data_IF_425299155708
#
_entry.id   IF_425299155708
#
_cell.length_a   1.000
_cell.length_b   1.000
_cell.length_c   1.000
_cell.angle_alpha   90.00
_cell.angle_beta   90.00
_cell.angle_gamma   90.00
#
_symmetry.space_group_name_H-M   'P 1'
#
loop_
_entity.id
_entity.type
_entity.pdbx_description
1 polymer ?
#
# COMPACT_ATOMS: atom_id res chain seq x y z
N UNK A 1 67.32 25.74 -6.05
CA UNK A 1 67.60 26.29 -4.50
C UNK A 1 66.76 25.73 -3.68
N UNK A 2 67.07 24.90 -3.04
CA UNK A 2 67.21 24.48 -2.60
C UNK A 2 66.30 22.81 -1.70
N UNK A 3 66.84 22.29 -1.91
CA UNK A 3 65.89 20.35 -0.78
C UNK A 3 66.67 20.48 0.46
N UNK A 4 66.90 19.80 1.70
CA UNK A 4 65.91 19.02 2.04
C UNK A 4 65.47 18.74 3.42
N UNK A 5 64.93 18.14 4.38
CA UNK A 5 65.57 16.84 5.08
C UNK A 5 64.26 16.36 5.70
N UNK A 6 64.26 14.82 5.96
CA UNK A 6 64.25 13.94 6.97
C UNK A 6 63.81 13.75 8.24
N UNK A 7 62.62 12.85 8.16
CA UNK A 7 62.91 11.67 8.65
C UNK A 7 63.40 11.11 10.16
N UNK A 8 62.17 10.60 11.00
CA UNK A 8 63.05 9.49 12.01
C UNK A 8 61.57 8.92 12.13
N UNK A 9 61.53 7.29 12.26
CA UNK A 9 61.39 6.20 13.12
C UNK A 9 60.95 6.45 14.43
N UNK A 10 60.00 5.43 15.11
CA UNK A 10 60.24 4.36 15.76
C UNK A 10 58.49 3.84 16.01
N UNK A 11 58.84 2.57 15.75
CA UNK A 11 58.46 1.16 15.90
C UNK A 11 58.16 1.30 17.47
N UNK A 12 57.24 0.15 17.36
CA UNK A 12 56.92 -1.41 18.32
C UNK A 12 56.26 -1.13 20.19
N UNK A 13 55.21 -1.52 20.08
CA UNK A 13 55.41 -2.66 20.63
C UNK A 13 53.66 -3.37 21.38
N UNK A 14 53.56 -4.54 20.27
CA UNK A 14 52.13 -5.34 21.36
C UNK A 14 52.83 -5.54 22.67
N UNK A 15 51.92 -6.30 23.42
CA UNK A 15 52.26 -8.00 24.36
C UNK A 15 51.30 -8.50 24.63
N UNK A 16 51.54 -9.93 23.72
CA UNK A 16 51.30 -11.25 24.87
C UNK A 16 49.79 -11.13 25.11
N UNK A 17 49.10 -12.68 24.73
CA UNK A 17 48.31 -13.52 24.99
C UNK A 17 49.02 -14.20 26.35
N UNK A 18 47.39 -14.71 27.43
CA UNK A 18 47.69 -15.74 28.51
C UNK A 18 46.79 -16.67 28.33
N UNK A 19 46.88 -17.73 27.73
CA UNK A 19 46.50 -18.90 28.24
C UNK A 19 46.34 -19.37 29.34
N UNK A 20 45.14 -19.52 30.21
CA UNK A 20 44.76 -20.74 31.14
C UNK A 20 43.93 -21.82 30.92
N UNK A 21 43.75 -22.67 31.20
CA UNK A 21 43.58 -24.12 31.12
C UNK A 21 42.41 -24.79 31.22
N UNK A 22 41.66 -25.77 30.16
CA UNK A 22 40.61 -26.75 31.01
C UNK A 22 40.08 -26.97 32.04
N UNK A 23 39.16 -27.23 32.38
CA UNK A 23 38.49 -27.78 32.86
C UNK A 23 36.67 -28.64 32.10
N UNK A 24 37.23 -30.03 32.34
CA UNK A 24 36.09 -30.95 31.21
C UNK A 24 34.78 -30.87 32.33
N UNK A 25 33.85 -31.08 32.62
CA UNK A 25 32.92 -31.66 32.89
C UNK A 25 31.53 -31.66 32.20
N UNK A 26 31.69 -33.38 32.28
CA UNK A 26 30.53 -33.91 31.27
C UNK A 26 28.98 -33.97 31.62
N UNK A 27 27.88 -33.84 30.99
CA UNK A 27 26.84 -33.72 30.92
C UNK A 27 25.11 -33.38 30.04
N UNK A 28 24.57 -34.29 29.02
CA UNK A 28 23.60 -34.65 28.82
C UNK A 28 22.93 -33.49 28.13
N UNK A 29 22.37 -33.56 26.77
CA UNK A 29 21.48 -33.75 25.96
C UNK A 29 20.35 -32.39 26.41
N UNK A 30 21.28 -31.65 25.49
CA UNK A 30 20.15 -29.97 24.83
C UNK A 30 20.12 -30.15 23.44
N UNK A 31 18.78 -30.80 23.49
CA UNK A 31 18.26 -30.49 22.11
C UNK A 31 18.27 -29.49 21.51
N UNK A 32 19.11 -29.52 20.32
CA UNK A 32 19.11 -28.10 19.68
C UNK A 32 17.54 -27.67 18.89
N UNK A 33 16.69 -27.13 19.75
CA UNK A 33 15.71 -26.52 19.56
C UNK A 33 15.93 -25.20 18.33
N UNK A 34 16.60 -25.91 17.14
CA UNK A 34 16.11 -24.81 16.06
C UNK A 34 14.99 -23.65 15.63
N UNK A 35 15.25 -22.87 16.32
CA UNK A 35 14.41 -21.17 16.04
C UNK A 35 14.33 -21.42 15.22
N UNK A 36 13.30 -22.06 14.16
CA UNK A 36 12.21 -21.58 13.12
C UNK A 36 12.11 -20.51 13.37
N UNK A 37 12.72 -19.23 12.82
CA UNK A 37 12.37 -17.75 12.82
C UNK A 37 11.08 -17.50 11.62
N UNK A 38 9.65 -18.09 12.64
CA UNK A 38 9.00 -18.01 11.26
C UNK A 38 8.78 -16.43 10.43
N UNK A 39 9.46 -16.44 9.22
CA UNK A 39 9.14 -14.96 8.54
C UNK A 39 7.36 -14.44 8.05
N UNK A 40 6.58 -14.98 9.05
CA UNK A 40 5.38 -14.71 9.13
C UNK A 40 4.36 -13.62 9.96
N UNK A 41 5.59 -13.48 11.43
CA UNK A 41 4.98 -12.44 12.23
C UNK A 41 5.87 -10.68 11.34
N UNK A 42 4.06 -10.32 11.34
CA UNK A 42 4.74 -8.57 11.18
C UNK A 42 5.18 -7.89 12.53
N UNK A 43 6.28 -7.90 12.97
CA UNK A 43 6.62 -7.30 13.72
C UNK A 43 6.34 -6.17 14.06
N UNK A 44 5.34 -5.68 15.21
CA UNK A 44 5.75 -4.78 16.14
C UNK A 44 6.94 -3.75 16.36
N UNK A 45 7.58 -3.77 15.68
CA UNK A 45 8.56 -2.60 15.88
C UNK A 45 7.74 -1.29 15.60
N UNK A 46 8.39 -0.19 15.79
CA UNK A 46 7.95 1.24 16.10
C UNK A 46 7.92 1.26 14.80
N UNK A 47 6.64 1.65 13.68
CA UNK A 47 6.96 1.65 12.33
C UNK A 47 7.08 3.05 12.48
N UNK A 48 8.21 3.49 11.44
CA UNK A 48 8.13 5.11 11.30
C UNK A 48 7.13 5.73 10.52
N UNK A 49 6.46 6.70 11.14
CA UNK A 49 4.99 8.01 10.68
C UNK A 49 6.33 8.72 9.69
N UNK A 50 5.50 9.29 8.99
CA UNK A 50 4.30 9.20 8.38
C UNK A 50 4.22 8.21 7.37
N UNK A 51 2.78 8.06 6.68
CA UNK A 51 2.53 7.01 6.43
C UNK A 51 2.59 7.94 4.91
N UNK A 52 3.62 7.33 4.29
CA UNK A 52 3.63 8.24 3.05
C UNK A 52 3.28 7.20 1.40
N UNK A 53 2.08 8.30 0.92
CA UNK A 53 1.20 7.73 0.14
C UNK A 53 1.51 8.33 -1.39
N UNK A 54 2.32 7.91 -2.32
CA UNK A 54 1.99 8.32 -3.56
C UNK A 54 1.05 7.94 -4.66
N UNK A 55 0.28 9.02 -5.23
CA UNK A 55 -0.23 9.36 -6.26
C UNK A 55 -0.25 10.18 -7.56
N UNK A 56 -0.87 9.10 -8.56
CA UNK A 56 -0.53 9.92 -9.64
C UNK A 56 -1.19 11.24 -9.99
N UNK A 57 -0.63 12.25 -10.63
CA UNK A 57 -1.69 13.21 -10.65
C UNK A 57 -3.04 13.06 -11.84
N UNK A 58 -3.40 11.98 -12.10
CA UNK A 58 -4.04 11.27 -13.30
C UNK A 58 -5.04 10.74 -12.40
N UNK A 59 -4.64 10.35 -11.44
CA UNK A 59 -5.76 9.72 -10.45
C UNK A 59 -6.19 10.46 -9.26
N UNK A 60 -5.23 11.77 -8.71
CA UNK A 60 -5.90 12.39 -8.09
C UNK A 60 -6.76 13.42 -8.68
N UNK A 61 -6.77 13.81 -9.70
CA UNK A 61 -7.19 15.03 -10.44
C UNK A 61 -7.57 14.45 -11.68
N UNK A 62 -8.92 14.62 -12.06
CA UNK A 62 -9.43 14.05 -14.02
C UNK A 62 -9.12 15.15 -14.54
N UNK A 63 -7.72 14.44 -15.59
CA UNK A 63 -7.55 14.83 -16.86
C UNK A 63 -7.99 13.97 -17.91
N UNK A 64 -9.22 13.47 -18.01
CA UNK A 64 -9.34 12.92 -19.46
C UNK A 64 -9.55 13.89 -20.24
N UNK A 65 -9.65 14.97 -20.38
CA UNK A 65 -10.19 15.58 -21.62
C UNK A 65 -8.59 16.45 -22.18
N UNK A 66 -7.58 16.12 -21.60
CA UNK A 66 -6.41 16.60 -21.67
C UNK A 66 -5.99 15.23 -21.85
N UNK A 67 -6.01 14.07 -21.43
CA UNK A 67 -5.39 12.84 -21.94
C UNK A 67 -5.78 12.39 -23.32
N UNK A 68 -7.31 12.54 -23.49
CA UNK A 68 -7.24 12.79 -25.10
C UNK A 68 -6.77 12.89 -25.84
N UNK A 69 -6.64 14.49 -25.33
CA UNK A 69 -5.88 15.14 -26.40
C UNK A 69 -4.48 14.48 -26.71
N UNK A 70 -3.67 14.20 -25.41
CA UNK A 70 -2.30 13.69 -26.09
C UNK A 70 -2.69 12.52 -26.65
N UNK A 71 -3.52 11.46 -26.58
CA UNK A 71 -3.30 10.84 -27.40
C UNK A 71 -3.93 10.62 -28.94
N UNK A 72 -4.41 11.97 -28.78
CA UNK A 72 -5.05 11.86 -30.53
C UNK A 72 -4.38 13.22 -31.53
N UNK A 73 -4.14 13.98 -30.36
CA UNK A 73 -2.64 15.26 -31.17
C UNK A 73 -1.40 15.07 -30.66
N UNK A 74 -0.87 14.36 -30.05
CA UNK A 74 0.36 14.07 -29.15
C UNK A 74 0.76 15.22 -27.95
N UNK A 75 1.77 15.34 -27.53
CA UNK A 75 2.44 15.94 -26.84
C UNK A 75 2.48 17.31 -26.47
N UNK A 76 2.99 17.71 -27.73
CA UNK A 76 3.24 19.35 -28.32
C UNK A 76 1.21 19.95 -27.45
N UNK A 77 0.57 19.72 -28.25
CA UNK A 77 -1.11 20.01 -28.07
C UNK A 77 -1.33 19.55 -26.76
N UNK A 78 -1.17 18.75 -26.12
CA UNK A 78 -1.23 18.33 -24.71
C UNK A 78 -0.86 19.52 -23.84
N UNK A 79 0.25 19.82 -24.30
CA UNK A 79 1.10 20.83 -23.44
C UNK A 79 0.91 22.08 -23.37
N UNK A 80 -0.04 22.64 -24.92
CA UNK A 80 -0.53 23.73 -25.31
C UNK A 80 -2.13 23.95 -24.23
N UNK A 81 -2.51 23.23 -24.55
CA UNK A 81 -3.95 23.42 -23.50
C UNK A 81 -3.44 23.04 -22.11
N UNK A 82 -2.49 22.30 -21.54
CA UNK A 82 -2.20 22.49 -20.10
C UNK A 82 -1.87 23.63 -19.74
N UNK A 83 -1.13 25.10 -20.66
CA UNK A 83 -0.53 25.99 -20.51
C UNK A 83 -1.84 26.74 -20.62
N UNK A 84 -2.33 26.74 -21.26
CA UNK A 84 -3.87 27.77 -21.71
C UNK A 84 -4.68 27.84 -20.34
N UNK A 85 -4.69 26.42 -19.55
CA UNK A 85 -5.26 26.17 -18.48
C UNK A 85 -4.64 26.31 -17.52
N UNK A 86 -3.49 26.80 -17.40
CA UNK A 86 -2.73 26.66 -15.90
C UNK A 86 -3.44 27.44 -14.57
N UNK A 87 -4.47 28.33 -14.99
CA UNK A 87 -4.60 29.18 -13.89
C UNK A 87 -6.54 28.26 -13.63
N UNK A 88 -6.72 27.20 -14.90
CA UNK A 88 -8.08 27.01 -14.03
C UNK A 88 -7.34 25.29 -13.52
N UNK A 89 -8.16 25.12 -12.06
CA UNK A 89 -7.95 24.41 -11.45
C UNK A 89 -8.48 22.80 -12.12
N UNK A 90 -7.63 21.69 -11.97
CA UNK A 90 -8.15 20.41 -12.48
C UNK A 90 -9.29 19.74 -11.63
N UNK A 91 -10.22 19.23 -12.30
CA UNK A 91 -11.74 18.23 -11.86
C UNK A 91 -11.16 16.88 -10.66
N UNK A 92 -11.50 17.24 -9.97
CA UNK A 92 -11.71 15.96 -9.07
C UNK A 92 -11.15 14.62 -9.50
N UNK A 93 -10.23 13.77 -9.08
CA UNK A 93 -9.99 12.48 -9.95
C UNK A 93 -10.85 11.71 -8.74
N UNK A 94 -10.27 10.48 -9.60
CA UNK A 94 -10.91 8.81 -8.70
C UNK A 94 -10.08 8.75 -7.34
N UNK A 95 -8.81 9.17 -6.82
CA UNK A 95 -8.48 9.03 -5.88
C UNK A 95 -8.45 10.30 -4.72
N UNK A 96 -8.74 11.50 -5.65
CA UNK A 96 -9.47 12.75 -4.69
C UNK A 96 -10.14 12.97 -3.07
N UNK A 97 -11.23 12.18 -3.49
CA UNK A 97 -11.80 12.21 -1.84
C UNK A 97 -10.72 10.67 -0.53
N UNK A 98 -10.41 9.90 -1.36
CA UNK A 98 -9.58 9.21 -0.19
C UNK A 98 -8.25 10.07 0.69
N UNK A 99 -7.84 10.76 -0.88
CA UNK A 99 -6.88 11.56 -0.73
C UNK A 99 -6.61 12.69 0.44
N UNK A 100 -7.97 13.60 0.41
CA UNK A 100 -8.46 14.14 1.13
C UNK A 100 -8.59 13.70 2.60
N UNK A 101 -9.48 12.68 2.85
CA UNK A 101 -10.11 12.55 4.11
C UNK A 101 -8.58 11.53 4.96
N UNK A 102 -7.11 10.96 3.85
CA UNK A 102 -6.37 10.87 4.56
C UNK A 102 -5.61 12.19 5.43
N UNK A 103 -5.16 13.12 4.35
CA UNK A 103 -4.59 14.56 4.74
C UNK A 103 -5.88 14.99 5.97
N UNK A 104 -6.88 15.09 5.99
CA UNK A 104 -7.45 15.44 7.21
C UNK A 104 -7.52 14.90 8.36
N UNK A 105 -6.45 13.68 8.62
CA UNK A 105 -6.20 13.17 10.02
C UNK A 105 -5.09 14.28 10.61
N UNK A 106 -4.44 14.71 9.78
CA UNK A 106 -3.23 15.42 10.16
C UNK A 106 -3.80 16.70 11.00
N UNK A 107 -4.43 16.86 10.99
CA UNK A 107 -5.20 17.87 11.84
C UNK A 107 -5.75 17.53 13.00
N UNK A 108 -5.34 16.40 13.18
CA UNK A 108 -6.24 15.84 14.57
C UNK A 108 -4.72 15.32 15.54
N UNK A 109 -3.51 15.29 14.77
CA UNK A 109 -2.75 14.67 15.57
C UNK A 109 -1.29 15.19 16.31
N UNK A 110 -1.89 16.75 16.70
CA UNK A 110 -0.88 17.66 16.94
C UNK A 110 0.42 17.80 16.30
N UNK A 111 1.24 17.77 17.16
CA UNK A 111 2.57 18.16 16.19
C UNK A 111 3.27 16.68 15.06
N UNK A 112 2.61 16.10 15.39
CA UNK A 112 3.05 14.35 14.35
C UNK A 112 1.84 14.55 12.88
N UNK A 113 2.75 14.38 11.83
CA UNK A 113 2.30 13.82 10.72
C UNK A 113 2.54 12.73 10.51
N UNK A 114 0.66 12.48 10.58
CA UNK A 114 0.48 10.78 10.39
C UNK A 114 0.39 10.27 8.84
N UNK A 115 -0.14 11.44 8.05
CA UNK A 115 0.06 10.69 6.74
C UNK A 115 1.05 11.93 5.70
N UNK A 116 1.54 11.61 4.87
CA UNK A 116 2.41 12.43 3.46
C UNK A 116 1.98 12.06 2.30
N UNK A 117 1.65 13.11 1.37
CA UNK A 117 1.48 12.59 -0.11
C UNK A 117 1.98 13.39 -0.71
N UNK A 118 3.05 12.20 -1.74
CA UNK A 118 3.27 12.91 -3.19
C UNK A 118 3.07 12.95 -4.19
N UNK A 119 3.06 13.88 -4.92
CA UNK A 119 2.87 13.74 -6.20
C UNK A 119 3.85 13.13 -7.27
N UNK A 120 2.98 11.88 -8.05
CA UNK A 120 4.16 11.02 -9.12
C UNK A 120 3.47 11.11 -10.44
N UNK A 121 4.09 11.89 -11.04
CA UNK A 121 3.46 12.43 -12.65
C UNK A 121 4.84 11.76 -13.46
N UNK A 122 4.16 11.46 -14.87
CA UNK A 122 5.25 11.18 -15.90
C UNK A 122 5.32 12.39 -16.98
N UNK A 123 4.36 13.42 -16.04
CA UNK A 123 4.23 14.80 -17.27
C UNK A 123 5.78 15.56 -17.13
N UNK A 124 6.02 16.36 -18.14
CA UNK A 124 7.24 17.65 -17.76
C UNK A 124 7.16 18.10 -16.77
N UNK A 125 8.06 19.12 -15.95
CA UNK A 125 8.22 19.72 -14.77
C UNK A 125 7.38 20.86 -14.85
N UNK A 126 7.41 21.45 -16.35
CA UNK A 126 6.93 22.72 -16.59
C UNK A 126 4.99 22.73 -16.18
N UNK A 127 4.68 21.20 -16.37
CA UNK A 127 2.85 21.00 -15.93
C UNK A 127 3.25 20.91 -14.81
N UNK A 128 4.07 20.79 -13.62
CA UNK A 128 3.93 20.66 -12.27
C UNK A 128 2.85 21.97 -11.41
N UNK A 129 3.03 23.16 -12.08
CA UNK A 129 2.51 24.39 -11.91
C UNK A 129 0.91 24.32 -11.53
N UNK A 130 0.21 23.57 -12.62
CA UNK A 130 -1.09 23.49 -12.35
C UNK A 130 -1.94 22.36 -11.57
N UNK A 131 -0.66 21.23 -11.72
CA UNK A 131 -1.44 20.65 -10.52
C UNK A 131 -0.57 20.75 -9.01
N UNK A 132 0.09 21.57 -8.91
CA UNK A 132 0.28 22.52 -7.40
C UNK A 132 -0.94 23.30 -6.92
N UNK A 133 -1.02 23.82 -7.60
CA UNK A 133 -2.60 25.17 -7.62
C UNK A 133 -3.85 24.44 -7.26
N UNK A 134 -3.83 23.19 -8.17
CA UNK A 134 -5.00 22.36 -7.93
C UNK A 134 -4.87 21.79 -6.16
N UNK A 135 -3.89 21.39 -5.90
CA UNK A 135 -3.54 21.16 -4.76
C UNK A 135 -4.16 22.29 -3.68
N UNK A 136 -3.55 23.76 -4.15
CA UNK A 136 -3.42 24.95 -3.30
C UNK A 136 -5.64 24.85 -3.24
N UNK A 137 -5.75 25.39 -4.80
CA UNK A 137 -7.46 25.30 -4.35
C UNK A 137 -8.10 24.35 -3.81
N UNK A 138 -7.65 23.11 -3.85
CA UNK A 138 -8.89 22.07 -3.06
C UNK A 138 -8.20 22.59 -1.53
N UNK A 139 -7.05 22.96 -1.11
CA UNK A 139 -6.41 23.58 0.38
C UNK A 139 -6.47 21.63 0.58
N UNK A 140 -5.46 20.84 -0.20
CA UNK A 140 -4.77 19.51 -0.06
C UNK A 140 -3.42 20.34 0.30
N UNK A 141 -2.81 19.94 1.76
CA UNK A 141 -1.48 20.16 2.19
C UNK A 141 -0.34 19.59 1.01
N UNK A 142 -0.37 19.12 -0.27
CA UNK A 142 0.66 18.26 -1.36
C UNK A 142 1.77 19.58 -1.96
N UNK A 143 2.75 19.49 -1.06
CA UNK A 143 4.12 20.27 -1.68
C UNK A 143 4.92 19.38 -2.17
N UNK A 144 4.76 17.73 -2.41
CA UNK A 144 5.98 17.27 -2.87
C UNK A 144 5.30 16.37 -4.06
N UNK A 145 6.52 16.35 -4.69
CA UNK A 145 6.16 15.02 -5.74
C UNK A 145 7.66 15.42 -7.07
N UNK A 146 7.35 14.34 -8.12
CA UNK A 146 8.48 13.95 -9.25
C UNK A 146 8.01 14.10 -10.26
N UNK A 147 7.76 14.99 -11.25
CA UNK A 147 7.55 15.33 -12.73
C UNK A 147 8.92 14.53 -13.55
N UNK A 148 8.48 13.38 -14.25
CA UNK A 148 9.46 12.96 -14.70
C UNK A 148 9.63 12.93 -16.34
N UNK A 149 9.23 13.59 -16.83
CA UNK A 149 8.89 13.40 -18.86
C UNK A 149 9.01 12.31 -19.18
N UNK A 150 8.16 11.33 -19.08
CA UNK A 150 7.74 10.25 -19.57
C UNK A 150 8.62 8.88 -19.07
N UNK A 151 9.60 9.12 -17.91
CA UNK A 151 9.85 8.20 -17.42
C UNK A 151 9.27 7.71 -16.22
N UNK A 152 9.63 6.09 -15.93
CA UNK A 152 8.66 5.50 -14.98
C UNK A 152 8.93 6.26 -13.54
N UNK A 153 7.62 5.82 -12.66
CA UNK A 153 8.15 6.80 -11.56
C UNK A 153 8.38 6.04 -10.24
N UNK A 154 8.13 4.61 -10.63
CA UNK A 154 8.16 3.50 -9.65
C UNK A 154 9.96 4.16 -8.84
N UNK A 155 11.05 4.24 -9.46
CA UNK A 155 12.52 4.44 -8.80
C UNK A 155 12.25 5.69 -7.50
N UNK A 156 11.33 6.90 -8.41
CA UNK A 156 11.11 8.23 -7.75
C UNK A 156 10.08 7.71 -6.34
N UNK A 157 9.17 6.89 -6.85
CA UNK A 157 8.37 6.23 -5.58
C UNK A 157 8.84 5.50 -4.20
N UNK A 158 10.13 4.93 -4.88
CA UNK A 158 11.22 4.20 -3.57
C UNK A 158 12.00 5.38 -3.11
N UNK A 159 12.32 6.26 -3.79
CA UNK A 159 13.36 7.40 -2.99
C UNK A 159 12.35 8.44 -2.48
N UNK A 160 10.89 8.22 -2.56
CA UNK A 160 10.12 9.17 -1.50
C UNK A 160 10.05 8.09 -0.53
N UNK A 161 10.33 6.84 -0.40
CA UNK A 161 9.76 5.94 0.67
C UNK A 161 8.25 5.82 0.91
N UNK A 162 7.36 5.94 -0.57
CA UNK A 162 6.15 5.84 -0.58
C UNK A 162 5.73 4.02 -0.20
N UNK A 163 4.73 4.30 0.98
CA UNK A 163 3.88 3.07 1.39
C UNK A 163 2.90 2.41 0.51
N UNK A 164 2.50 3.09 -0.08
CA UNK A 164 1.00 3.04 -0.48
C UNK A 164 0.99 3.82 -2.46
N UNK A 165 1.07 3.46 -3.41
CA UNK A 165 1.06 4.24 -4.70
C UNK A 165 -0.30 3.81 -5.62
N UNK A 166 -0.83 5.03 -5.69
CA UNK A 166 -2.28 4.77 -6.44
C UNK A 166 -1.90 5.62 -8.10
N UNK A 167 -2.52 4.59 -9.35
CA UNK A 167 -2.48 5.40 -10.33
C UNK A 167 -3.21 5.26 -11.09
N UNK A 168 -3.93 5.43 -12.04
CA UNK A 168 -4.62 5.04 -13.02
C UNK A 168 -3.66 4.63 -14.39
N UNK A 169 -2.37 4.54 -14.76
CA UNK A 169 -1.83 4.17 -15.62
C UNK A 169 -1.13 2.44 -14.58
N UNK A 170 -1.61 1.28 -15.84
CA UNK A 170 -1.12 0.12 -15.01
C UNK A 170 0.33 -0.58 -14.85
N UNK A 171 0.91 0.13 -15.91
CA UNK A 171 2.40 0.04 -16.32
C UNK A 171 3.41 0.52 -14.81
N UNK A 172 3.04 1.89 -14.25
CA UNK A 172 3.59 2.36 -13.41
C UNK A 172 2.86 1.45 -12.19
N UNK A 173 2.17 0.92 -11.70
CA UNK A 173 1.25 0.45 -10.68
C UNK A 173 1.72 -0.82 -10.91
N UNK A 174 2.08 -1.44 -12.17
CA UNK A 174 2.66 -2.99 -11.91
C UNK A 174 4.31 -2.99 -11.72
N UNK A 175 5.21 -1.62 -12.20
CA UNK A 175 6.57 -1.70 -11.60
C UNK A 175 6.56 -1.00 -10.12
N UNK A 176 5.90 -0.55 -10.05
CA UNK A 176 5.49 0.04 -8.27
C UNK A 176 5.67 -1.63 -7.51
N UNK A 177 4.51 -2.56 -8.15
CA UNK A 177 4.49 -3.70 -7.34
C UNK A 177 5.50 -4.35 -7.34
N UNK A 178 6.06 -5.08 -8.71
CA UNK A 178 7.42 -5.72 -8.79
C UNK A 178 8.57 -5.10 -8.27
N UNK A 179 8.49 -3.89 -7.50
CA UNK A 179 9.76 -3.27 -6.68
C UNK A 179 8.87 -3.26 -5.23
N UNK A 180 8.05 -4.46 -5.15
CA UNK A 180 7.95 -4.73 -3.61
C UNK A 180 7.06 -3.42 -2.95
N UNK A 181 6.34 -3.07 -3.67
CA UNK A 181 5.72 -1.32 -2.93
C UNK A 181 3.94 -2.29 -3.16
N UNK A 182 3.55 -1.60 -1.77
CA UNK A 182 1.88 -1.69 -2.20
C UNK A 182 1.46 -0.83 -3.15
N UNK A 183 0.60 -1.15 -3.87
CA UNK A 183 0.64 -0.58 -5.24
C UNK A 183 -1.10 -0.72 -5.66
N UNK A 184 -1.88 -0.13 -6.48
CA UNK A 184 -3.22 -0.19 -7.32
C UNK A 184 -3.09 0.68 -7.81
N UNK A 185 -3.86 -0.09 -9.41
CA UNK A 185 -4.79 0.72 -10.41
C UNK A 185 -6.05 1.14 -10.28
N UNK A 186 -5.96 2.28 -10.08
CA UNK A 186 -7.56 3.14 -9.77
C UNK A 186 -8.57 3.03 -10.93
N UNK A 187 -10.11 2.26 -10.61
CA UNK A 187 -10.87 2.69 -11.66
C UNK A 187 -11.22 4.20 -12.04
N UNK A 188 -12.39 4.24 -12.53
CA UNK A 188 -13.36 5.99 -13.10
C UNK A 188 -13.71 6.65 -11.77
N UNK A 189 -13.55 7.45 -11.81
CA UNK A 189 -13.94 8.70 -11.12
C UNK A 189 -15.49 8.15 -10.52
N UNK A 190 -15.93 7.64 -9.10
CA UNK A 190 -16.64 7.15 -8.60
C UNK A 190 -18.52 8.64 -8.78
N UNK A 191 -19.62 8.55 -8.51
CA UNK A 191 -20.34 9.48 -8.10
C UNK A 191 -19.77 10.35 -7.23
N UNK A 192 -19.94 11.15 -7.04
CA UNK A 192 -20.22 12.05 -6.07
C UNK A 192 -20.67 11.56 -4.61
N UNK A 193 -20.11 11.20 -3.12
CA UNK A 193 -21.03 10.80 -2.18
C UNK A 193 -21.12 12.07 -1.64
N UNK A 194 -22.57 11.92 -0.73
CA UNK A 194 -22.73 12.54 -0.06
C UNK A 194 -22.10 12.66 1.48
N UNK A 195 -20.97 13.51 1.41
CA UNK A 195 -20.37 13.20 2.70
C UNK A 195 -21.15 13.70 4.02
N UNK A 196 -21.55 13.10 4.57
CA UNK A 196 -21.11 13.76 6.31
C UNK A 196 -20.31 14.13 6.98
N UNK A 197 -19.24 13.19 6.93
CA UNK A 197 -17.66 14.07 7.48
C UNK A 197 -16.74 13.93 6.99
N UNK A 198 -15.92 14.63 6.47
CA UNK A 198 -14.20 14.44 5.52
C UNK A 198 -13.91 14.09 6.91
N UNK A 199 -13.43 13.71 8.41
CA UNK A 199 -12.42 13.73 9.09
C UNK A 199 -12.42 11.82 9.23
N UNK A 200 -13.28 11.38 8.91
CA UNK A 200 -13.08 9.82 8.73
C UNK A 200 -12.48 9.43 7.36
N UNK A 201 -11.59 8.14 7.38
CA UNK A 201 -11.15 7.34 6.20
C UNK A 201 -11.66 5.96 6.50
N UNK A 202 -12.49 5.10 5.47
CA UNK A 202 -12.85 3.75 5.56
C UNK A 202 -12.07 2.94 4.68
N UNK A 203 -11.07 2.07 4.99
CA UNK A 203 -10.53 1.52 3.73
C UNK A 203 -11.31 0.00 3.72
N UNK A 204 -11.51 -0.84 3.06
CA UNK A 204 -12.15 -1.90 2.83
C UNK A 204 -11.37 -2.94 1.83
N UNK A 205 -10.66 -3.89 2.08
CA UNK A 205 -9.66 -4.85 1.78
C UNK A 205 -10.15 -5.97 1.12
N UNK A 206 -9.72 -6.91 0.31
CA UNK A 206 -9.84 -8.11 -0.10
C UNK A 206 -9.06 -8.40 0.70
N UNK A 207 -9.14 -10.25 1.13
CA UNK A 207 -8.51 -10.97 1.91
C UNK A 207 -7.12 -11.94 0.75
N UNK A 208 -7.92 -12.84 -0.18
CA UNK A 208 -6.49 -13.47 -0.39
C UNK A 208 -5.71 -12.55 -2.00
N UNK A 209 -4.51 -12.76 -2.27
CA UNK A 209 -3.49 -11.97 -2.77
C UNK A 209 -3.96 -10.53 -2.73
N UNK A 210 -4.22 -9.67 -1.51
CA UNK A 210 -4.30 -8.55 -1.36
C UNK A 210 -3.54 -8.22 0.22
N UNK A 211 -4.84 -8.51 1.14
CA UNK A 211 -4.25 -8.83 2.39
C UNK A 211 -3.18 -9.63 2.88
N UNK A 212 -3.33 -10.95 2.24
CA UNK A 212 -3.01 -11.66 2.22
C UNK A 212 -2.19 -12.95 1.02
N UNK A 213 -1.26 -13.27 1.39
CA UNK A 213 -0.67 -14.20 -0.29
C UNK A 213 -1.43 -15.07 -0.84
N UNK A 214 -1.05 -15.15 -2.44
CA UNK A 214 -2.05 -15.85 -2.98
C UNK A 214 -1.95 -17.06 -2.87
N UNK A 215 -1.41 -17.93 -1.71
CA UNK A 215 -1.09 -19.10 -1.31
C UNK A 215 -2.50 -19.47 -1.64
N UNK A 216 -3.64 -19.50 -0.81
CA UNK A 216 -4.94 -20.16 -0.92
C UNK A 216 -6.10 -19.72 -2.58
N UNK A 217 -5.75 -18.96 -2.86
CA UNK A 217 -5.90 -18.70 -4.33
C UNK A 217 -5.79 -19.61 -5.02
N UNK A 218 -3.89 -20.12 -4.75
CA UNK A 218 -3.63 -20.59 -5.99
C UNK A 218 -3.85 -22.26 -5.61
N UNK A 219 -4.18 -22.64 -4.37
CA UNK A 219 -4.53 -23.65 -3.78
C UNK A 219 -6.43 -24.13 -4.39
N UNK A 220 -7.16 -23.18 -4.59
CA UNK A 220 -8.36 -22.90 -4.89
C UNK A 220 -8.16 -23.51 -6.25
N UNK A 221 -7.22 -22.67 -7.14
CA UNK A 221 -7.57 -23.00 -8.07
C UNK A 221 -7.01 -23.73 -9.03
N UNK A 222 -6.36 -24.29 -8.68
CA UNK A 222 -5.36 -25.45 -9.02
C UNK A 222 -5.99 -26.67 -8.41
N UNK A 223 -6.95 -26.69 -7.75
CA UNK A 223 -7.58 -28.29 -7.35
C UNK A 223 -9.40 -28.19 -6.64
N UNK A 224 -9.44 -27.30 -6.47
CA UNK A 224 -10.85 -26.81 -6.69
C UNK A 224 -11.12 -26.38 -5.11
N UNK A 225 -12.83 -26.19 -4.89
CA UNK A 225 -13.58 -25.56 -3.07
C UNK A 225 -12.78 -26.73 -2.15
N UNK A 226 -13.23 -28.04 -2.73
CA UNK A 226 -13.10 -28.91 -1.78
C UNK A 226 -11.80 -29.35 -1.25
N UNK A 227 -10.42 -29.32 -1.95
CA UNK A 227 -9.03 -29.10 -1.41
C UNK A 227 -8.50 -28.07 -0.96
N UNK A 228 -9.40 -26.59 -1.43
CA UNK A 228 -9.27 -25.88 -0.62
C UNK A 228 -9.98 -25.47 0.74
N UNK A 229 -10.85 -25.67 1.03
CA UNK A 229 -11.53 -25.97 2.43
C UNK A 229 -10.80 -26.99 3.42
N UNK A 230 -10.11 -28.07 2.69
CA UNK A 230 -9.20 -29.13 3.66
C UNK A 230 -8.08 -28.65 3.69
N UNK A 231 -7.33 -27.84 2.85
CA UNK A 231 -6.18 -27.19 2.87
C UNK A 231 -6.34 -26.11 4.88
N UNK A 232 -7.16 -24.92 4.05
CA UNK A 232 -7.57 -24.09 5.05
C UNK A 232 -7.88 -24.26 6.77
N UNK A 233 -8.98 -25.79 6.95
CA UNK A 233 -9.53 -26.35 8.11
C UNK A 233 -7.54 -26.69 8.59
N UNK A 234 -6.88 -27.61 8.32
CA UNK A 234 -5.37 -27.73 8.37
C UNK A 234 -4.73 -26.88 8.40
N UNK A 235 -4.27 -25.92 8.23
CA UNK A 235 -3.73 -24.68 8.13
C UNK A 235 -4.42 -23.79 9.21
N UNK A 236 -5.60 -23.79 9.73
CA UNK A 236 -5.92 -22.82 10.65
C UNK A 236 -5.40 -21.68 11.95
N UNK A 237 -4.38 -22.97 12.33
CA UNK A 237 -3.93 -22.36 12.87
C UNK A 237 -2.48 -21.75 12.47
N UNK A 238 -2.12 -21.59 11.52
CA UNK A 238 -0.71 -21.48 11.12
C UNK A 238 -1.64 -20.25 9.86
N UNK A 239 -0.63 -18.73 10.71
CA UNK A 239 -0.73 -17.46 10.22
C UNK A 239 -0.52 -17.62 8.23
N UNK A 240 -1.09 -16.99 7.44
CA UNK A 240 -1.16 -16.80 6.14
C UNK A 240 0.19 -15.65 5.94
N UNK A 241 1.00 -15.32 5.12
CA UNK A 241 1.89 -14.51 4.79
C UNK A 241 1.34 -13.54 4.68
N UNK A 242 1.89 -12.33 4.45
CA UNK A 242 1.67 -10.92 4.29
C UNK A 242 1.34 -10.87 2.71
N UNK A 243 0.00 -10.15 1.67
CA UNK A 243 0.06 -10.25 0.59
C UNK A 243 0.40 -8.70 0.29
N UNK A 244 0.57 -8.18 -1.21
CA UNK A 244 0.90 -6.98 -0.99
C UNK A 244 0.49 -5.70 -0.09
N UNK A 245 -0.61 -5.68 0.09
CA UNK A 245 -1.46 -4.65 0.95
C UNK A 245 -1.21 -5.29 2.54
N UNK A 246 -0.72 -6.10 2.83
CA UNK A 246 -0.24 -6.74 3.99
C UNK A 246 0.63 -6.65 5.06
N UNK A 247 1.23 -5.84 4.15
CA UNK A 247 3.04 -5.63 4.86
C UNK A 247 3.02 -4.41 5.59
N UNK A 248 3.83 -3.38 4.99
CA UNK A 248 4.41 -1.75 5.51
C UNK A 248 3.31 -1.03 5.68
N UNK A 249 2.95 -0.92 4.76
CA UNK A 249 1.26 -0.02 4.47
C UNK A 249 0.17 -0.43 5.87
N UNK A 250 -0.26 -2.10 6.08
CA UNK A 250 -1.02 -2.39 7.03
C UNK A 250 -0.71 -1.86 8.07
N UNK A 251 0.68 -2.22 8.71
CA UNK A 251 1.55 -1.43 9.76
C UNK A 251 1.59 -0.20 10.09
N UNK A 252 1.21 0.38 8.89
CA UNK A 252 1.30 2.29 9.56
C UNK A 252 -0.48 2.73 9.58
N UNK A 253 -1.46 1.45 8.70
CA UNK A 253 -2.42 2.27 8.98
C UNK A 253 -3.06 1.86 9.94
N UNK A 254 -2.59 0.53 10.77
CA UNK A 254 -3.31 0.30 12.43
C UNK A 254 -2.29 1.52 12.81
N UNK A 255 -1.22 1.53 13.09
CA UNK A 255 -0.87 2.54 14.22
C UNK A 255 -1.56 4.00 13.87
N UNK A 256 -1.73 4.54 12.52
CA UNK A 256 -2.81 5.90 12.58
C UNK A 256 -3.97 5.44 13.07
N UNK A 257 -4.47 4.47 12.87
CA UNK A 257 -5.91 4.03 13.47
C UNK A 257 -5.55 3.65 14.74
N UNK A 258 -4.94 3.45 15.42
CA UNK A 258 -4.61 3.52 17.33
C UNK A 258 -4.57 5.02 17.77
N UNK A 259 -3.85 5.72 16.99
CA UNK A 259 -3.51 7.27 17.45
C UNK A 259 -4.82 8.50 16.95
N UNK A 260 -5.49 7.69 16.55
CA UNK A 260 -7.07 8.49 15.60
C UNK A 260 -8.22 7.86 16.26
N UNK A 261 -7.94 7.61 17.94
CA UNK A 261 -8.97 7.13 18.52
C UNK A 261 -10.32 8.06 18.78
N UNK A 262 -11.27 7.97 18.56
CA UNK A 262 -12.00 9.23 19.44
C UNK A 262 -12.97 9.09 20.83
N UNK A 263 -13.52 9.70 21.48
CA UNK A 263 -13.73 9.49 22.82
C UNK A 263 -14.66 8.58 22.64
N UNK A 264 -15.48 8.47 21.66
CA UNK A 264 -16.66 7.04 21.97
C UNK A 264 -15.64 5.84 21.75
N UNK A 265 -14.26 5.48 21.96
CA UNK A 265 -13.79 4.50 21.54
C UNK A 265 -13.50 3.89 20.20
N UNK A 266 -14.11 4.73 18.97
CA UNK A 266 -14.14 4.15 17.78
C UNK A 266 -12.75 5.04 16.89
N UNK A 267 -12.85 4.88 15.61
CA UNK A 267 -11.14 5.50 15.33
C UNK A 267 -11.73 6.23 13.54
N UNK A 268 -11.04 7.15 13.53
CA UNK A 268 -11.11 7.82 12.75
C UNK A 268 -10.63 7.22 11.34
N UNK A 269 -9.76 6.12 11.68
CA UNK A 269 -9.44 5.48 10.02
C UNK A 269 -9.91 3.94 10.64
N UNK A 270 -10.52 3.62 9.71
CA UNK A 270 -11.94 2.05 10.06
C UNK A 270 -11.11 1.52 8.92
N UNK A 271 -10.93 0.03 9.54
CA UNK A 271 -10.30 -1.16 8.26
C UNK A 271 -11.52 -2.30 8.61
N UNK A 272 -12.20 -2.60 7.09
CA UNK A 272 -12.73 -3.44 7.02
C UNK A 272 -12.37 -5.02 5.89
N UNK A 273 -12.22 -6.06 6.25
CA UNK A 273 -12.12 -7.13 5.23
C UNK A 273 -13.81 -7.88 4.40
N UNK A 274 -13.58 -7.61 3.73
CA UNK A 274 -14.71 -8.47 2.43
C UNK A 274 -13.93 -8.99 1.42
N UNK A 275 -14.27 -10.29 1.93
CA UNK A 275 -13.48 -11.48 1.16
C UNK A 275 -14.71 -12.92 0.87
N UNK A 276 -14.53 -13.30 -0.48
CA UNK A 276 -14.96 -14.79 -0.64
C UNK A 276 -15.14 -15.60 -0.01
N UNK A 277 -13.96 -15.77 0.93
CA UNK A 277 -14.08 -16.57 1.93
C UNK A 277 -15.42 -16.79 2.40
N UNK A 278 -15.72 -18.07 2.94
CA UNK A 278 -16.98 -18.97 3.94
C UNK A 278 -16.32 -19.47 4.82
N UNK A 279 -17.30 -20.26 5.92
CA UNK A 279 -17.03 -21.42 6.66
C UNK A 279 -16.11 -22.62 6.20
N UNK A 280 -15.48 -23.39 6.48
CA UNK A 280 -14.37 -23.10 7.55
C UNK A 280 -13.29 -22.26 7.40
N UNK A 281 -13.09 -21.70 5.97
CA UNK A 281 -11.70 -20.84 5.70
C UNK A 281 -11.66 -19.59 6.23
N UNK A 282 -12.46 -18.72 7.15
CA UNK A 282 -13.22 -17.63 7.49
C UNK A 282 -12.02 -17.71 9.14
N UNK A 283 -12.12 -18.91 9.49
CA UNK A 283 -11.14 -19.29 11.17
C UNK A 283 -9.41 -19.30 11.31
N UNK A 284 -9.30 -19.67 9.91
CA UNK A 284 -7.28 -19.18 8.97
C UNK A 284 -7.09 -17.52 9.18
N UNK A 285 -8.09 -16.62 8.75
CA UNK A 285 -8.43 -15.33 8.18
C UNK A 285 -8.48 -15.02 9.95
N UNK A 286 -9.52 -15.19 10.76
CA UNK A 286 -9.16 -14.25 11.76
C UNK A 286 -8.50 -14.35 13.08
N UNK A 287 -7.51 -15.94 12.61
CA UNK A 287 -6.44 -16.47 13.67
C UNK A 287 -5.31 -15.17 13.25
N UNK A 288 -5.00 -15.56 11.39
CA UNK A 288 -3.69 -14.70 10.98
C UNK A 288 -4.03 -13.05 11.50
N UNK A 289 -5.11 -12.30 11.16
CA UNK A 289 -5.13 -11.20 11.90
C UNK A 289 -5.42 -10.99 13.56
N UNK A 290 -5.45 -12.06 14.12
CA UNK A 290 -5.25 -11.72 15.73
C UNK A 290 -3.36 -11.85 15.95
N UNK A 291 -2.78 -13.11 15.17
CA UNK A 291 -1.18 -12.84 15.32
C UNK A 291 -0.59 -12.00 14.58
N UNK A 292 -1.37 -10.66 13.65
CA UNK A 292 -0.46 -9.79 13.43
C UNK A 292 -1.05 -8.25 14.71
N UNK A 293 -1.74 -8.66 15.05
CA UNK A 293 -2.42 -7.49 16.07
C UNK A 293 -2.76 -6.63 15.47
N UNK A 294 -3.34 -7.15 14.41
CA UNK A 294 -4.17 -6.30 13.19
C UNK A 294 -5.94 -6.28 13.84
N UNK A 295 -6.08 -4.70 14.32
CA UNK A 295 -7.64 -4.59 14.83
C UNK A 295 -8.67 -4.43 13.16
N UNK A 296 -9.31 -5.33 12.92
CA UNK A 296 -10.39 -4.65 11.93
C UNK A 296 -11.88 -4.21 12.77
N UNK A 297 -12.17 -3.34 12.01
CA UNK A 297 -14.07 -2.73 12.70
C UNK A 297 -14.76 -3.84 12.18
N UNK A 298 -14.66 -4.40 11.00
CA UNK A 298 -15.78 -5.32 10.25
C UNK A 298 -15.12 -6.33 9.41
N UNK A 299 -16.07 -7.42 9.33
CA UNK A 299 -15.36 -8.32 8.89
C UNK A 299 -16.53 -9.45 7.77
N UNK A 300 -16.32 -8.87 6.59
CA UNK A 300 -17.69 -9.66 5.48
C UNK A 300 -16.94 -11.12 5.33
N UNK A 301 -17.56 -11.88 5.40
CA UNK A 301 -17.44 -13.51 4.56
C UNK A 301 -18.68 -14.02 3.54
N UNK A 302 -18.31 -13.11 2.16
CA UNK A 302 -19.43 -12.87 1.85
C UNK A 302 -19.76 -14.35 0.11
N UNK A 303 -19.16 -15.04 0.56
CA UNK A 303 -18.76 -16.11 -0.77
C UNK A 303 -18.90 -15.61 -1.96
N UNK A 304 -20.50 -15.58 -2.40
CA UNK A 304 -20.85 -15.70 -3.86
C UNK A 304 -20.81 -14.41 -4.28
N UNK A 305 -21.38 -13.80 -3.10
CA UNK A 305 -22.13 -12.46 -2.82
C UNK A 305 -21.35 -11.39 -3.63
N UNK A 306 -22.43 -10.46 -4.53
CA UNK A 306 -21.21 -9.35 -5.18
C UNK A 306 -21.05 -8.61 -3.89
N UNK A 307 -19.23 -7.82 -3.58
CA UNK A 307 -18.84 -7.21 -2.52
C UNK A 307 -19.48 -5.84 -2.49
N UNK A 308 -20.03 -5.19 -3.47
CA UNK A 308 -20.09 -3.98 -3.77
C UNK A 308 -21.35 -3.76 -2.83
N UNK A 309 -22.24 -4.27 -2.27
CA UNK A 309 -23.18 -3.96 -1.33
C UNK A 309 -22.73 -3.53 -0.62
N UNK A 310 -21.81 -4.80 0.05
CA UNK A 310 -21.43 -4.76 1.80
C UNK A 310 -20.46 -3.62 1.89
N UNK A 311 -19.63 -3.28 0.65
CA UNK A 311 -19.41 -1.91 0.79
C UNK A 311 -19.79 -0.45 1.17
N UNK A 312 -20.78 -0.23 0.11
CA UNK A 312 -22.33 0.55 0.72
C UNK A 312 -22.17 0.60 1.81
N UNK A 313 -23.07 -0.73 2.32
CA UNK A 313 -23.29 -0.54 4.06
C UNK A 313 -22.32 -0.63 5.02
N UNK A 314 -21.04 -0.74 4.75
CA UNK A 314 -20.09 -0.82 5.79
C UNK A 314 -19.78 1.35 5.79
N UNK A 315 -20.41 1.71 4.39
CA UNK A 315 -19.65 2.90 4.29
C UNK A 315 -18.53 3.10 4.09
N UNK A 316 -17.62 2.04 3.18
CA UNK A 316 -16.60 1.98 2.82
C UNK A 316 -15.88 3.72 1.71
N UNK A 317 -14.81 4.39 1.89
CA UNK A 317 -15.06 5.51 1.16
C UNK A 317 -13.36 4.64 0.07
N UNK A 318 -12.93 3.86 0.26
CA UNK A 318 -11.68 3.03 -0.86
C UNK A 318 -12.02 1.51 -1.19
N UNK A 319 -11.67 0.60 -1.86
CA UNK A 319 -11.71 -0.43 -1.52
C UNK A 319 -10.61 -1.33 -2.50
N UNK A 320 -9.76 -2.38 -1.91
CA UNK A 320 -9.18 -2.70 -2.97
C UNK A 320 -9.04 -4.17 -3.22
N UNK A 321 -8.95 -4.69 -4.15
CA UNK A 321 -9.35 -6.26 -4.76
C UNK A 321 -8.29 -6.53 -5.53
N UNK A 322 -8.04 -7.75 -6.21
CA UNK A 322 -7.06 -8.15 -7.04
C UNK A 322 -7.68 -8.90 -8.19
N UNK A 323 -9.12 -8.83 -8.19
CA UNK A 323 -10.12 -9.28 -9.43
C UNK A 323 -10.31 -8.15 -9.81
N UNK A 324 -10.16 -7.88 -10.78
CA UNK A 324 -10.75 -6.63 -11.92
C UNK A 324 -12.85 -6.71 -12.10
N UNK A 325 -13.49 -7.38 -11.61
CA UNK A 325 -14.84 -7.99 -11.75
C UNK A 325 -15.27 -6.56 -10.57
N UNK A 326 -14.55 -7.69 -9.59
CA UNK A 326 -15.15 -6.73 -8.30
C UNK A 326 -14.70 -5.46 -8.52
N UNK A 327 -13.78 -5.02 -8.83
CA UNK A 327 -12.86 -3.29 -9.10
C UNK A 327 -14.16 -2.61 -9.65
N UNK A 328 -14.53 -3.27 -10.96
CA UNK A 328 -15.24 -2.46 -11.65
C UNK A 328 -16.99 -2.32 -11.27
N UNK A 329 -16.93 -3.22 -10.61
CA UNK A 329 -18.29 -3.08 -9.81
C UNK A 329 -18.84 -2.16 -9.05
N UNK A 330 -17.03 -2.22 -7.81
CA UNK A 330 -16.96 -1.05 -6.92
C UNK A 330 -17.26 -0.13 -7.23
N UNK A 331 -16.24 0.89 -8.07
CA UNK A 331 -15.77 1.88 -8.70
C UNK A 331 -17.15 2.82 -9.43
N UNK A 332 -18.13 2.25 -9.60
CA UNK A 332 -19.40 2.26 -9.80
C UNK A 332 -19.97 3.63 -8.43
N UNK A 333 -19.67 3.53 -7.83
CA UNK A 333 -20.19 3.48 -6.11
C UNK A 333 -19.23 4.13 -5.17
N UNK A 334 -17.81 3.97 -5.02
CA UNK A 334 -16.77 4.72 -4.48
C UNK A 334 -15.57 4.55 -5.17
N UNK A 335 -14.47 4.83 -4.49
CA UNK A 335 -13.10 4.29 -4.74
C UNK A 335 -12.57 3.32 -4.97
N UNK A 336 -11.84 2.77 -6.07
CA UNK A 336 -11.45 1.39 -6.00
C UNK A 336 -10.06 1.07 -6.65
N UNK A 337 -9.21 0.51 -6.02
CA UNK A 337 -8.44 -0.10 -6.74
C UNK A 337 -7.67 -1.38 -7.06
N UNK A 338 -7.53 -1.73 -8.30
CA UNK A 338 -6.67 -3.23 -8.55
C UNK A 338 -5.66 -3.22 -8.18
N UNK A 339 -5.12 -4.42 -7.25
CA UNK A 339 -3.95 -4.56 -6.77
C UNK A 339 -3.28 -5.88 -7.76
N UNK A 340 -2.25 -5.49 -8.27
CA UNK A 340 -1.57 -6.48 -9.09
C UNK A 340 -1.20 -7.78 -8.24
N UNK A 341 -1.64 -9.02 -9.05
CA UNK A 341 -1.45 -10.27 -8.49
C UNK A 341 -0.79 -11.11 -8.62
N UNK A 342 0.77 -11.22 -8.27
CA UNK A 342 1.83 -12.24 -8.27
C UNK A 342 1.62 -13.49 -8.89
N UNK A 343 0.57 -13.63 -9.69
CA UNK A 343 0.18 -14.88 -10.03
C UNK A 343 0.70 -15.28 -11.45
N UNK A 344 1.71 -15.96 -11.89
CA UNK A 344 2.12 -15.87 -13.23
C UNK A 344 1.65 -16.41 -14.38
N UNK A 345 1.66 -15.47 -15.61
CA UNK A 345 0.16 -15.67 -16.33
C UNK A 345 0.22 -17.01 -16.90
N UNK A 346 0.88 -18.33 -16.58
CA UNK A 346 0.58 -19.49 -16.54
C UNK A 346 -0.52 -20.11 -15.50
N UNK A 347 -0.98 -19.02 -14.75
CA UNK A 347 -1.66 -19.76 -13.92
C UNK A 347 -2.83 -18.66 -13.96
N UNK A 348 -3.22 -17.99 -14.99
CA UNK A 348 -4.51 -16.86 -15.60
C UNK A 348 -5.33 -17.60 -16.64
N UNK A 349 -4.53 -18.45 -17.68
CA UNK A 349 -5.36 -19.31 -18.58
C UNK A 349 -6.14 -20.55 -18.39
N UNK A 350 -6.11 -20.99 -17.05
CA UNK A 350 -6.79 -22.10 -16.22
C UNK A 350 -8.04 -21.94 -15.46
N UNK A 351 -8.31 -20.46 -15.76
CA UNK A 351 -9.77 -20.48 -15.37
C UNK A 351 -10.75 -19.46 -15.93
N UNK A 352 -11.42 -19.60 -17.23
CA UNK A 352 -11.82 -19.12 -18.49
C UNK A 352 -12.60 -19.82 -18.56
#
# INVERSE_FOLDING_TARGET
>A
MSTPSKAKDKATRSPKATAFSNASVNGEGATTRQLMTTQNEIPIGTTDLPLIVGVSTRALFSLEEEHDVFVHEGEDAYCALQHDREAIPLGQGCAFEPIKRLLALNSRSGDHQLVEVVLLSRNPPDLALRAFRSCEHYKLPIVSGSFTSGRPVAPFAAAWGVDLFLSNDEDDVRSASAAGMAAARLGPVPPPAEAASHDEVHFALDGDAVLFSAESECVFRQHGLEIFERHERSNAQVPMAPGPLGGAFLKKLIQIRRLCVKSDGTSRVRITIVTARCAPAHERVIRTLRRWDAPFDEAHFVGHRAKARFLVAAGAHIFFDDREANVKDASRLISAGLVPCALTSRDRNKGA
#
